data_IF_092855617009
#
_entry.id   IF_092855617009
#
_cell.length_a   1.000
_cell.length_b   1.000
_cell.length_c   1.000
_cell.angle_alpha   90.00
_cell.angle_beta   90.00
_cell.angle_gamma   90.00
#
_symmetry.space_group_name_H-M   'P 1'
#
loop_
_entity.id
_entity.type
_entity.pdbx_description
1 polymer ?
#
# COMPACT_ATOMS: atom_id res chain seq x y z
N UNK A 1 22.30 -42.08 57.43
CA UNK A 1 23.39 -41.14 58.07
C UNK A 1 23.43 -39.65 57.38
N UNK A 2 22.51 -38.88 58.19
CA UNK A 2 22.88 -37.13 58.64
C UNK A 2 22.47 -36.41 57.45
N UNK A 3 22.36 -34.82 57.35
CA UNK A 3 21.41 -33.95 58.65
C UNK A 3 21.03 -33.22 57.38
N UNK A 4 19.74 -32.60 57.47
CA UNK A 4 19.62 -31.43 57.44
C UNK A 4 20.47 -29.87 57.24
N UNK A 5 19.74 -29.56 56.46
CA UNK A 5 20.50 -28.22 56.28
C UNK A 5 18.93 -27.12 56.69
N UNK A 6 19.07 -26.03 57.30
CA UNK A 6 17.72 -25.28 57.26
C UNK A 6 17.89 -24.16 56.54
N UNK A 7 16.73 -23.88 55.83
CA UNK A 7 16.03 -22.95 55.34
C UNK A 7 15.87 -21.39 56.35
N UNK A 8 17.16 -20.61 56.08
CA UNK A 8 16.93 -19.22 56.91
C UNK A 8 15.94 -18.73 56.30
N UNK A 9 14.27 -18.14 56.65
CA UNK A 9 13.32 -16.92 56.57
C UNK A 9 13.86 -15.90 56.49
N UNK A 10 14.51 -15.34 55.56
CA UNK A 10 14.49 -13.92 55.80
C UNK A 10 13.11 -13.10 55.68
N UNK A 11 12.72 -12.62 56.65
CA UNK A 11 11.28 -11.76 57.12
C UNK A 11 11.94 -10.36 56.37
N UNK A 12 11.51 -9.98 55.06
CA UNK A 12 11.76 -8.67 53.95
C UNK A 12 10.45 -7.89 55.02
N UNK A 13 11.22 -6.54 55.71
CA UNK A 13 10.73 -5.87 56.43
C UNK A 13 9.72 -4.69 55.75
N UNK A 14 8.32 -4.49 55.91
CA UNK A 14 7.70 -3.76 54.89
C UNK A 14 8.67 -2.30 55.51
N UNK A 15 9.49 -1.74 53.76
CA UNK A 15 10.07 -0.46 54.51
C UNK A 15 9.19 0.58 53.67
N UNK A 16 9.03 1.62 55.02
CA UNK A 16 8.32 2.81 54.77
C UNK A 16 8.28 3.05 53.11
N UNK A 17 6.56 3.30 52.41
CA UNK A 17 6.34 4.15 51.32
C UNK A 17 7.64 5.58 51.49
N UNK A 18 8.71 5.22 50.87
CA UNK A 18 9.28 6.74 50.31
C UNK A 18 8.54 7.12 48.84
N UNK A 19 8.25 8.46 48.72
CA UNK A 19 8.21 8.77 47.87
C UNK A 19 9.22 9.42 47.08
N UNK A 20 9.81 9.00 46.21
CA UNK A 20 10.60 9.21 45.44
C UNK A 20 10.57 8.87 43.77
N UNK A 21 11.40 9.52 43.03
CA UNK A 21 11.80 8.88 41.40
C UNK A 21 11.85 7.47 41.14
N UNK A 22 11.47 6.98 40.66
CA UNK A 22 11.71 5.55 40.17
C UNK A 22 12.76 5.54 39.41
N UNK A 23 13.78 4.63 39.80
CA UNK A 23 14.75 4.68 38.80
C UNK A 23 14.21 3.94 37.09
N UNK A 24 15.25 3.93 36.01
CA UNK A 24 14.98 3.43 35.08
C UNK A 24 15.06 2.56 35.12
N UNK A 25 13.34 2.03 35.04
CA UNK A 25 12.42 0.45 34.76
C UNK A 25 13.85 0.17 33.26
N UNK A 26 14.11 -1.17 33.46
CA UNK A 26 14.86 -1.94 32.41
C UNK A 26 13.69 -2.60 31.57
N UNK A 27 13.69 -2.36 30.80
CA UNK A 27 12.10 -3.00 30.10
C UNK A 27 13.06 -3.62 28.97
N UNK A 28 12.50 -5.08 29.34
CA UNK A 28 13.27 -6.00 27.94
C UNK A 28 12.10 -6.40 27.57
N UNK A 29 11.93 -5.60 26.46
CA UNK A 29 11.22 -6.38 25.31
C UNK A 29 10.95 -5.14 24.32
N UNK A 30 10.91 -5.34 22.76
CA UNK A 30 10.33 -4.23 21.99
C UNK A 30 8.66 -3.79 22.27
N UNK A 31 8.81 -2.37 23.10
CA UNK A 31 7.84 -1.90 23.92
C UNK A 31 7.83 -0.77 22.11
N UNK A 32 6.21 -0.96 21.44
CA UNK A 32 5.85 -0.32 20.66
C UNK A 32 5.46 1.40 20.83
N UNK A 33 6.45 2.33 20.48
CA UNK A 33 6.43 4.13 21.44
C UNK A 33 5.01 4.10 21.28
N UNK A 34 4.71 4.06 22.43
CA UNK A 34 3.00 5.19 22.56
C UNK A 34 3.54 6.36 21.90
N UNK A 35 3.11 6.96 21.44
CA UNK A 35 3.24 8.43 21.07
C UNK A 35 2.05 8.98 21.46
N UNK A 36 1.56 9.52 22.65
CA UNK A 36 0.88 10.04 23.18
C UNK A 36 -0.45 10.94 22.03
N UNK A 37 -1.06 9.83 21.35
CA UNK A 37 -1.48 10.07 20.25
C UNK A 37 -1.23 10.65 19.01
N UNK A 38 0.04 11.02 18.95
CA UNK A 38 0.98 11.70 17.90
C UNK A 38 0.23 11.38 16.53
N UNK A 39 0.42 10.03 16.38
CA UNK A 39 -0.12 9.04 15.26
C UNK A 39 -1.90 9.58 14.46
N UNK A 40 -2.85 10.00 15.98
CA UNK A 40 -4.05 9.75 15.75
C UNK A 40 -4.39 11.22 15.43
N UNK A 41 -3.08 12.42 15.78
CA UNK A 41 -3.20 13.93 15.24
C UNK A 41 -2.69 13.73 13.88
N UNK A 42 -1.56 13.29 14.02
CA UNK A 42 -1.15 13.08 12.07
C UNK A 42 -2.09 13.16 10.92
N UNK A 43 -2.74 12.10 11.46
CA UNK A 43 -4.13 11.42 10.88
C UNK A 43 -4.82 12.17 10.76
N UNK A 44 -5.24 12.91 11.45
CA UNK A 44 -6.40 13.82 11.40
C UNK A 44 -6.66 15.43 10.52
N UNK A 45 -4.96 15.65 10.59
CA UNK A 45 -4.58 16.55 9.82
C UNK A 45 -4.46 16.20 8.22
N UNK A 46 -3.79 15.15 8.09
CA UNK A 46 -3.76 14.65 6.59
C UNK A 46 -5.17 14.41 6.33
N UNK A 47 -6.31 13.86 7.00
CA UNK A 47 -7.57 13.87 6.43
C UNK A 47 -8.68 15.25 6.63
N UNK A 48 -7.71 16.48 6.73
CA UNK A 48 -8.29 17.62 6.59
C UNK A 48 -7.59 18.20 5.82
N UNK A 49 -6.58 17.70 5.59
CA UNK A 49 -6.23 18.35 4.46
C UNK A 49 -6.94 17.47 3.15
N UNK A 50 -6.69 16.06 2.98
CA UNK A 50 -7.49 15.31 2.08
C UNK A 50 -7.61 14.18 2.67
N UNK A 51 -9.15 14.10 2.36
CA UNK A 51 -9.68 13.31 2.55
C UNK A 51 -9.81 11.70 2.53
N UNK A 52 -9.05 10.68 3.56
CA UNK A 52 -8.57 9.63 2.99
C UNK A 52 -7.24 9.05 3.48
N UNK A 53 -6.78 10.40 3.28
CA UNK A 53 -4.86 10.15 3.19
C UNK A 53 -4.29 9.89 4.71
N UNK A 54 -4.95 10.07 5.18
CA UNK A 54 -4.62 9.33 6.75
C UNK A 54 -4.32 7.87 6.88
N UNK A 55 -5.13 7.11 5.81
CA UNK A 55 -4.86 5.88 5.19
C UNK A 55 -3.39 5.17 4.54
N UNK A 56 -2.98 6.34 3.70
CA UNK A 56 -2.11 6.56 2.61
C UNK A 56 -0.75 6.73 2.85
N UNK A 57 0.16 6.44 3.13
CA UNK A 57 1.18 7.08 3.42
C UNK A 57 2.09 7.12 2.21
N UNK A 58 2.34 6.52 1.66
CA UNK A 58 3.32 6.62 -0.11
C UNK A 58 2.26 6.91 -1.46
N UNK A 59 2.64 6.94 -2.52
CA UNK A 59 2.03 7.56 -3.68
C UNK A 59 1.87 6.76 -4.10
N UNK A 60 2.45 5.60 -4.53
CA UNK A 60 2.25 4.51 -5.71
C UNK A 60 1.01 4.06 -5.67
N UNK A 61 0.09 3.74 -4.65
CA UNK A 61 -1.30 2.68 -4.33
C UNK A 61 -2.10 4.01 -5.30
N UNK A 62 -1.80 5.28 -5.17
CA UNK A 62 -3.17 6.01 -6.10
C UNK A 62 -3.05 5.57 -7.61
N UNK A 63 -1.36 6.05 -7.76
CA UNK A 63 -1.03 5.10 -9.08
C UNK A 63 -1.48 4.10 -9.73
N UNK A 64 -1.43 3.28 -8.96
CA UNK A 64 -2.22 1.72 -9.36
C UNK A 64 -3.36 1.51 -9.34
N UNK A 65 -4.41 2.35 -8.57
CA UNK A 65 -5.45 2.40 -8.25
C UNK A 65 -5.79 2.97 -9.74
N UNK A 66 -5.20 3.93 -10.54
CA UNK A 66 -5.85 4.63 -11.73
C UNK A 66 -5.02 3.99 -13.10
N UNK A 67 -4.01 3.19 -12.67
CA UNK A 67 -4.25 2.23 -13.85
C UNK A 67 -5.13 1.08 -13.69
N UNK A 68 -5.73 0.52 -12.74
CA UNK A 68 -6.46 -0.53 -12.85
C UNK A 68 -7.99 0.10 -13.35
N UNK A 69 -8.38 1.52 -13.32
CA UNK A 69 -9.41 2.03 -13.25
C UNK A 69 -9.09 2.35 -14.70
N UNK A 70 -8.19 2.75 -15.21
CA UNK A 70 -7.71 2.71 -16.93
C UNK A 70 -8.01 1.60 -17.21
N UNK A 71 -7.40 0.37 -17.36
CA UNK A 71 -7.56 -0.64 -17.58
C UNK A 71 -8.92 -1.37 -17.57
N UNK A 72 -9.56 -1.28 -16.53
CA UNK A 72 -11.13 -1.87 -15.76
C UNK A 72 -12.04 -1.32 -17.72
N UNK A 73 -12.09 0.20 -17.46
CA UNK A 73 -12.57 1.05 -18.43
C UNK A 73 -12.37 0.38 -20.22
N UNK A 74 -11.09 -0.03 -20.42
CA UNK A 74 -10.62 -0.28 -21.79
C UNK A 74 -10.98 -1.96 -21.91
N UNK A 75 -11.21 -2.45 -21.04
CA UNK A 75 -11.76 -4.21 -21.25
C UNK A 75 -13.27 -4.30 -20.04
N UNK A 76 -13.74 -3.25 -20.56
CA UNK A 76 -15.51 -3.88 -20.03
C UNK A 76 -15.33 -4.36 -18.44
N UNK A 77 -14.68 -4.34 -17.57
CA UNK A 77 -14.44 -4.89 -16.56
C UNK A 77 -14.58 -4.09 -15.20
N UNK A 78 -15.42 -4.44 -13.88
CA UNK A 78 -15.29 -3.72 -12.79
C UNK A 78 -13.93 -3.24 -12.39
N UNK A 79 -14.12 -2.24 -12.09
CA UNK A 79 -12.74 -0.91 -11.71
C UNK A 79 -12.09 -1.91 -10.28
N UNK A 80 -13.05 -2.85 -9.63
CA UNK A 80 -12.79 -3.27 -8.41
C UNK A 80 -11.23 -4.56 -8.73
N UNK A 81 -12.11 -5.00 -9.70
CA UNK A 81 -11.71 -6.57 -9.79
C UNK A 81 -10.15 -6.42 -10.55
N UNK A 82 -10.07 -5.50 -11.68
CA UNK A 82 -8.94 -5.60 -12.00
C UNK A 82 -8.11 -4.23 -11.53
N UNK A 83 -8.04 -3.21 -10.55
CA UNK A 83 -7.52 -2.48 -9.73
C UNK A 83 -6.48 -3.52 -8.75
N UNK A 84 -7.76 -4.43 -7.90
CA UNK A 84 -6.88 -5.08 -7.30
C UNK A 84 -6.14 -6.64 -7.65
N UNK A 85 -6.60 -6.97 -9.25
CA UNK A 85 -5.42 -7.87 -9.52
C UNK A 85 -3.87 -7.26 -10.51
N UNK A 86 -4.43 -5.55 -10.30
CA UNK A 86 -2.89 -4.66 -10.77
C UNK A 86 -1.99 -4.67 -9.81
N UNK A 87 -2.71 -4.39 -8.42
CA UNK A 87 -1.83 -4.21 -7.32
C UNK A 87 -1.60 -5.61 -6.73
N UNK A 88 -2.40 -6.81 -6.80
CA UNK A 88 -1.90 -7.88 -6.52
C UNK A 88 -0.50 -8.30 -7.60
N UNK A 89 -0.56 -8.34 -9.09
CA UNK A 89 0.98 -8.34 -9.76
C UNK A 89 2.07 -7.38 -9.08
N UNK A 90 1.65 -6.30 -8.70
CA UNK A 90 2.50 -4.92 -7.95
C UNK A 90 3.54 -5.46 -7.27
N UNK A 91 2.83 -6.17 -6.67
CA UNK A 91 3.45 -6.43 -5.11
C UNK A 91 4.07 -7.82 -5.37
N UNK A 92 3.74 -8.86 -6.54
CA UNK A 92 4.35 -10.50 -6.83
C UNK A 92 5.47 -9.55 -7.26
N UNK A 93 5.40 -8.57 -8.51
CA UNK A 93 6.72 -8.80 -8.90
C UNK A 93 7.72 -7.88 -7.76
N UNK A 94 7.45 -7.12 -7.26
CA UNK A 94 8.18 -6.55 -6.63
C UNK A 94 9.11 -7.27 -5.35
N UNK A 95 7.80 -8.36 -4.61
CA UNK A 95 8.60 -9.33 -4.26
C UNK A 95 9.71 -10.76 -4.35
N UNK A 96 9.83 -10.75 -6.15
CA UNK A 96 10.14 -11.37 -6.94
C UNK A 96 11.29 -10.46 -6.98
N UNK A 97 11.35 -9.07 -7.28
CA UNK A 97 12.54 -8.34 -7.21
C UNK A 97 13.36 -8.20 -6.29
N UNK A 98 12.72 -8.65 -5.38
CA UNK A 98 13.39 -8.12 -3.64
C UNK A 98 13.80 -8.95 -3.08
N UNK A 99 13.94 -10.44 -3.67
CA UNK A 99 14.47 -11.65 -3.12
C UNK A 99 13.28 -12.30 -1.70
N UNK A 100 11.52 -11.93 -1.30
CA UNK A 100 11.05 -11.92 -0.74
C UNK A 100 11.17 -11.50 0.53
N UNK A 101 12.00 -10.09 0.50
CA UNK A 101 11.99 -9.39 1.63
C UNK A 101 10.84 -8.65 2.09
N UNK A 102 10.53 -8.55 3.67
CA UNK A 102 9.69 -7.72 4.35
C UNK A 102 9.31 -6.13 3.50
N UNK A 103 8.70 -5.30 3.10
CA UNK A 103 8.79 -4.28 3.30
C UNK A 103 7.39 -3.72 3.76
N UNK A 104 7.33 -2.55 4.52
CA UNK A 104 5.83 -2.06 4.88
C UNK A 104 4.98 -1.83 3.58
N UNK A 105 5.52 -1.16 2.49
CA UNK A 105 5.00 -1.14 1.52
C UNK A 105 4.46 -2.18 0.47
N UNK A 106 4.68 -3.24 0.65
CA UNK A 106 4.04 -4.15 0.35
C UNK A 106 3.35 -4.74 1.12
N UNK A 107 2.13 -5.79 0.42
CA UNK A 107 1.00 -6.70 1.11
C UNK A 107 1.44 -8.36 0.14
N UNK A 108 0.33 -8.96 1.13
CA UNK A 108 0.65 -10.23 0.40
C UNK A 108 1.31 -11.31 1.09
N UNK A 109 2.59 -11.38 1.31
CA UNK A 109 3.90 -11.86 1.23
C UNK A 109 3.56 -13.44 1.41
N UNK A 110 3.07 -13.81 2.13
CA UNK A 110 2.53 -15.13 2.41
C UNK A 110 1.98 -16.19 1.67
N UNK A 111 0.37 -15.26 0.71
CA UNK A 111 -0.19 -15.71 -0.09
C UNK A 111 0.33 -15.66 -1.70
N UNK A 112 1.19 -14.80 -1.77
CA UNK A 112 2.16 -14.86 -3.03
C UNK A 112 3.55 -15.47 -3.04
N UNK A 113 3.81 -16.16 -2.32
CA UNK A 113 5.11 -16.41 -1.93
C UNK A 113 4.82 -17.66 -2.66
N UNK A 114 5.82 -18.34 -3.63
CA UNK A 114 5.03 -19.96 -3.66
C UNK A 114 4.24 -19.78 -5.47
N UNK A 115 3.59 -18.51 -5.83
CA UNK A 115 2.83 -18.60 -7.02
C UNK A 115 4.42 -18.32 -8.08
N UNK A 116 4.23 -19.40 -8.83
CA UNK A 116 5.10 -19.14 -9.93
C UNK A 116 4.61 -18.24 -11.36
N UNK A 117 3.04 -17.96 -11.37
CA UNK A 117 2.53 -17.14 -12.40
C UNK A 117 1.32 -16.26 -11.83
N UNK A 118 1.65 -15.01 -12.33
CA UNK A 118 0.71 -14.12 -11.23
C UNK A 118 -0.61 -14.12 -13.03
N UNK A 119 -0.90 -14.67 -14.21
CA UNK A 119 -1.85 -14.65 -14.73
C UNK A 119 -2.81 -13.86 -14.26
N UNK A 120 -3.73 -13.54 -15.07
CA UNK A 120 -5.05 -12.64 -14.54
C UNK A 120 -5.97 -13.21 -14.19
N UNK A 121 -6.39 -14.53 -14.76
CA UNK A 121 -7.07 -15.21 -14.51
C UNK A 121 -7.28 -15.62 -12.85
N UNK A 122 -5.79 -15.97 -12.05
CA UNK A 122 -5.59 -16.22 -10.81
C UNK A 122 -5.70 -14.85 -9.66
N UNK A 123 -4.95 -13.75 -10.59
CA UNK A 123 -5.00 -12.05 -9.50
C UNK A 123 -5.99 -12.01 -9.60
N UNK A 124 -6.80 -11.79 -10.36
CA UNK A 124 -8.64 -11.23 -9.78
C UNK A 124 -9.43 -12.16 -9.13
N UNK A 125 -8.81 -12.88 -8.50
CA UNK A 125 -9.19 -13.81 -7.71
C UNK A 125 -9.36 -13.36 -6.08
N UNK A 126 -10.10 -13.16 -5.37
CA UNK A 126 -10.31 -12.14 -3.94
C UNK A 126 -9.37 -13.61 -3.08
N UNK A 127 -9.31 -14.70 -3.60
CA UNK A 127 -8.17 -15.15 -1.98
C UNK A 127 -6.98 -15.11 -2.62
N UNK A 128 -6.78 -14.82 -3.88
CA UNK A 128 -5.32 -15.07 -4.45
C UNK A 128 -4.48 -13.93 -4.29
N UNK A 129 -4.75 -12.81 -3.16
CA UNK A 129 -3.91 -11.41 -2.79
C UNK A 129 -4.23 -11.46 -1.18
N UNK A 130 -4.83 -10.03 -1.02
CA UNK A 130 -5.09 -9.70 0.57
C UNK A 130 -6.59 -9.55 0.76
N UNK A 131 -7.04 -9.40 1.69
CA UNK A 131 -8.56 -9.15 2.42
C UNK A 131 -8.58 -7.99 2.00
N UNK A 132 -7.52 -7.25 2.54
CA UNK A 132 -7.13 -5.65 2.45
C UNK A 132 -6.55 -4.91 1.69
N UNK A 133 -6.55 -4.90 0.55
CA UNK A 133 -6.00 -4.24 -0.43
C UNK A 133 -5.82 -2.97 -0.56
N UNK A 134 -4.46 -2.17 -0.78
CA UNK A 134 -3.77 -1.18 -0.83
C UNK A 134 -5.39 0.04 -1.48
N UNK A 135 -5.43 -0.67 -2.59
CA UNK A 135 -6.89 0.38 -3.20
C UNK A 135 -7.87 0.64 -2.25
N UNK A 136 -8.35 -0.15 -1.33
CA UNK A 136 -9.82 0.69 -0.23
C UNK A 136 -9.10 1.78 0.08
N UNK A 137 -8.08 1.84 0.66
CA UNK A 137 -7.58 3.55 1.00
C UNK A 137 -7.22 4.65 0.22
N UNK A 138 -7.46 4.38 -1.35
CA UNK A 138 -7.13 5.34 -2.43
C UNK A 138 -8.29 6.00 -2.56
N UNK A 139 -9.93 5.09 -2.43
CA UNK A 139 -11.02 5.75 -2.89
C UNK A 139 -11.42 7.33 -2.45
N UNK A 140 -11.27 7.25 -1.63
CA UNK A 140 -11.28 9.04 -1.25
C UNK A 140 -10.57 10.01 -1.54
N UNK A 141 -9.04 9.68 -1.28
CA UNK A 141 -8.32 10.62 -1.52
C UNK A 141 -8.28 10.58 -2.92
N UNK A 142 -8.86 9.67 -4.09
CA UNK A 142 -8.53 10.23 -5.31
C UNK A 142 -9.91 11.09 -6.16
N UNK A 143 -10.73 10.85 -5.28
CA UNK A 143 -12.14 11.78 -5.51
C UNK A 143 -11.07 13.32 -4.90
N UNK A 144 -11.16 13.62 -3.98
CA UNK A 144 -10.82 14.64 -3.02
C UNK A 144 -9.22 15.14 -3.52
N UNK A 145 -8.60 14.78 -4.59
CA UNK A 145 -7.35 15.15 -5.41
C UNK A 145 -7.97 15.62 -6.83
N UNK A 146 -9.46 15.43 -6.89
CA UNK A 146 -9.69 15.30 -8.35
C UNK A 146 -8.99 14.74 -9.38
N UNK A 147 -8.47 13.69 -9.35
CA UNK A 147 -7.99 12.28 -10.02
C UNK A 147 -8.92 11.51 -10.64
N UNK A 148 -10.13 11.53 -10.53
CA UNK A 148 -11.30 10.57 -10.73
C UNK A 148 -12.65 11.15 -11.03
N UNK A 149 -13.52 11.12 -12.14
CA UNK A 149 -14.86 11.62 -11.89
C UNK A 149 -15.42 10.73 -11.82
N UNK A 150 -16.60 10.87 -10.47
CA UNK A 150 -17.55 9.71 -10.33
C UNK A 150 -18.91 10.49 -9.98
N UNK A 151 -19.88 9.40 -10.31
CA UNK A 151 -21.46 9.73 -9.82
C UNK A 151 -21.82 9.12 -8.00
N UNK A 152 -20.57 8.24 -7.74
CA UNK A 152 -21.03 8.00 -6.30
C UNK A 152 -19.73 7.29 -5.94
N UNK A 153 -19.79 7.19 -4.47
CA UNK A 153 -18.33 7.10 -3.35
C UNK A 153 -18.23 5.31 -3.65
N UNK A 154 -18.67 4.23 -5.00
CA UNK A 154 -18.76 3.43 -5.10
C UNK A 154 -17.36 3.41 -5.86
N UNK A 155 -16.02 2.58 -5.86
CA UNK A 155 -14.92 2.34 -6.44
C UNK A 155 -15.41 1.62 -7.98
N UNK A 156 -16.35 1.30 -8.39
CA UNK A 156 -16.76 0.84 -9.39
C UNK A 156 -17.68 1.98 -10.38
N UNK A 157 -17.80 2.61 -10.04
CA UNK A 157 -18.42 4.43 -10.86
C UNK A 157 -17.12 5.43 -10.88
N UNK A 158 -15.81 4.84 -10.60
CA UNK A 158 -14.34 5.97 -11.28
C UNK A 158 -14.45 5.81 -12.54
N UNK A 159 -14.28 7.10 -12.83
CA UNK A 159 -14.01 7.37 -14.81
C UNK A 159 -12.80 8.08 -13.82
N UNK A 160 -11.56 7.91 -14.92
CA UNK A 160 -10.39 8.96 -14.86
C UNK A 160 -10.55 10.58 -15.37
N UNK A 161 -10.12 11.59 -14.38
CA UNK A 161 -10.52 12.66 -14.89
C UNK A 161 -9.26 12.87 -15.89
N UNK A 162 -9.42 14.58 -16.41
CA UNK A 162 -8.27 14.95 -17.24
C UNK A 162 -6.94 14.60 -16.56
N UNK A 163 -7.09 15.05 -15.16
CA UNK A 163 -5.74 15.13 -14.42
C UNK A 163 -5.52 13.34 -13.66
N UNK A 164 -6.01 12.29 -13.62
CA UNK A 164 -6.05 11.21 -13.44
C UNK A 164 -5.45 10.79 -14.24
N UNK A 165 -5.87 11.25 -15.70
CA UNK A 165 -5.13 10.91 -16.97
C UNK A 165 -3.83 11.23 -17.09
N UNK A 166 -3.55 12.21 -16.93
CA UNK A 166 -1.83 12.92 -17.12
C UNK A 166 -1.02 12.21 -16.14
N UNK A 167 -1.65 12.58 -14.97
CA UNK A 167 -0.58 11.57 -13.22
C UNK A 167 -0.48 10.43 -14.23
N UNK A 168 -1.53 9.55 -14.84
CA UNK A 168 -1.00 8.14 -14.85
C UNK A 168 -0.21 8.24 -16.21
N UNK A 169 -0.47 9.15 -16.67
CA UNK A 169 0.52 8.79 -18.37
C UNK A 169 2.10 9.51 -17.99
N UNK A 170 2.23 10.42 -17.01
CA UNK A 170 3.27 10.67 -17.21
C UNK A 170 3.96 8.81 -15.65
N UNK A 171 3.52 8.57 -14.91
CA UNK A 171 3.47 8.03 -14.22
C UNK A 171 4.09 6.17 -14.71
N UNK A 172 3.90 6.06 -15.70
CA UNK A 172 3.94 5.14 -16.84
C UNK A 172 4.71 5.04 -18.09
N UNK A 173 4.70 6.46 -18.17
CA UNK A 173 5.72 6.85 -19.61
C UNK A 173 7.08 6.76 -19.61
N UNK A 174 7.73 6.02 -20.32
CA UNK A 174 8.91 5.21 -20.35
C UNK A 174 9.72 3.76 -20.03
N UNK A 175 8.56 3.07 -20.00
CA UNK A 175 8.21 1.93 -19.07
C UNK A 175 7.66 1.46 -20.53
N UNK A 176 8.48 0.33 -21.28
CA UNK A 176 8.12 -0.82 -22.21
C UNK A 176 8.13 -2.21 -22.41
N UNK A 177 7.05 -2.78 -21.55
CA UNK A 177 7.02 -4.28 -21.35
C UNK A 177 6.99 -4.77 -22.68
N UNK A 178 7.74 -5.88 -23.50
CA UNK A 178 7.36 -6.16 -24.23
C UNK A 178 7.31 -5.81 -25.58
N UNK A 179 7.98 -4.43 -25.59
CA UNK A 179 7.80 -3.20 -26.50
C UNK A 179 6.92 -2.29 -26.48
N UNK A 180 5.86 -2.70 -26.03
CA UNK A 180 4.66 -1.72 -25.95
C UNK A 180 4.60 -0.96 -24.66
N UNK A 181 3.81 0.17 -24.33
CA UNK A 181 3.24 0.51 -23.40
C UNK A 181 2.43 -0.40 -21.79
N UNK A 182 2.85 0.01 -21.15
CA UNK A 182 2.52 -0.55 -19.37
C UNK A 182 0.99 -0.83 -19.99
N UNK A 183 0.09 -0.05 -20.25
CA UNK A 183 -1.14 -0.22 -20.41
C UNK A 183 -1.73 -0.99 -21.66
N UNK A 184 -1.05 -0.96 -22.62
CA UNK A 184 -1.35 -1.75 -23.39
C UNK A 184 -1.17 -3.34 -23.45
N UNK A 185 0.23 -3.56 -22.36
CA UNK A 185 0.68 -5.06 -22.34
C UNK A 185 -0.67 -5.03 -20.91
N UNK A 186 -0.85 -4.40 -20.22
CA UNK A 186 -1.73 -5.00 -19.06
C UNK A 186 -3.32 -4.50 -19.70
N UNK A 187 -3.85 -3.99 -20.76
CA UNK A 187 -4.93 -4.70 -20.97
C UNK A 187 -5.04 -6.04 -21.97
N UNK A 188 -4.05 -6.60 -22.52
CA UNK A 188 -3.92 -7.96 -23.03
C UNK A 188 -4.02 -8.89 -22.09
N UNK A 189 -3.18 -8.82 -20.90
CA UNK A 189 -3.21 -9.60 -19.63
C UNK A 189 -4.45 -9.83 -19.32
N UNK A 190 -5.10 -8.50 -18.98
CA UNK A 190 -6.54 -8.94 -18.43
C UNK A 190 -7.45 -9.79 -19.44
N UNK A 191 -7.27 -9.41 -21.15
CA UNK A 191 -7.98 -10.33 -21.67
C UNK A 191 -7.27 -12.03 -22.15
N UNK A 192 -6.42 -12.14 -21.63
CA UNK A 192 -5.79 -13.15 -21.60
C UNK A 192 -4.77 -13.80 -22.33
N UNK A 193 -3.78 -12.53 -22.59
CA UNK A 193 -2.55 -12.98 -23.12
C UNK A 193 -2.20 -13.78 -22.17
N UNK A 194 -0.88 -14.83 -23.17
CA UNK A 194 -0.30 -15.60 -22.47
C UNK A 194 1.07 -15.17 -21.87
N UNK A 195 1.58 -13.88 -22.75
CA UNK A 195 2.58 -13.35 -22.19
C UNK A 195 3.36 -13.36 -20.95
N UNK A 196 4.35 -13.41 -20.35
CA UNK A 196 4.76 -13.34 -18.44
C UNK A 196 4.43 -11.85 -18.25
N UNK A 197 3.94 -11.60 -17.37
CA UNK A 197 4.29 -9.91 -16.69
C UNK A 197 5.38 -10.13 -16.02
N UNK A 198 6.25 -11.31 -15.67
CA UNK A 198 7.49 -11.12 -15.00
C UNK A 198 8.40 -10.22 -16.34
N UNK A 199 8.58 -9.45 -16.16
CA UNK A 199 9.47 -7.97 -16.74
C UNK A 199 10.13 -7.43 -15.97
N UNK A 200 11.45 -6.71 -15.75
CA UNK A 200 12.19 -6.02 -15.70
C UNK A 200 11.32 -4.34 -15.53
N UNK A 201 11.10 -4.11 -17.13
CA UNK A 201 10.14 -2.90 -16.96
C UNK A 201 8.88 -2.69 -16.32
N UNK A 202 8.64 -3.65 -16.31
CA UNK A 202 6.54 -3.81 -15.45
C UNK A 202 6.59 -3.87 -14.64
N UNK A 203 7.94 -4.13 -13.76
CA UNK A 203 8.24 -4.48 -12.16
C UNK A 203 8.85 -3.23 -11.85
N UNK A 204 9.51 -2.56 -12.59
CA UNK A 204 10.16 -0.93 -12.48
C UNK A 204 8.62 -0.23 -12.52
N UNK A 205 7.85 0.05 -13.26
CA UNK A 205 6.73 0.19 -13.36
C UNK A 205 5.58 0.43 -12.90
N UNK A 206 5.38 -0.43 -11.89
CA UNK A 206 4.41 -1.22 -11.12
C UNK A 206 4.65 -1.23 -9.62
N UNK A 207 6.48 -1.68 -9.36
CA UNK A 207 6.83 -1.77 -7.96
C UNK A 207 5.96 -0.70 -7.14
N UNK A 208 5.53 -0.95 -5.68
CA UNK A 208 5.52 0.11 -4.76
C UNK A 208 6.96 0.48 -3.79
N UNK A 209 7.74 -0.08 -4.10
CA UNK A 209 8.99 -0.06 -3.55
C UNK A 209 9.43 1.13 -4.54
N UNK A 210 9.53 1.45 -5.34
CA UNK A 210 9.68 2.40 -6.53
C UNK A 210 8.95 3.55 -6.21
N UNK A 211 10.07 4.71 -5.74
CA UNK A 211 9.35 6.27 -5.95
C UNK A 211 8.57 6.43 -7.14
N UNK A 212 7.36 7.09 -7.19
CA UNK A 212 6.98 8.40 -8.92
C UNK A 212 8.00 9.03 -8.93
N UNK A 213 7.94 9.27 -10.36
CA UNK A 213 8.92 10.28 -10.66
C UNK A 213 8.52 11.19 -10.33
N UNK A 214 9.60 12.15 -10.39
CA UNK A 214 9.65 13.97 -10.62
C UNK A 214 8.49 14.60 -11.01
N UNK A 215 7.79 14.57 -12.01
CA UNK A 215 6.68 15.14 -12.87
C UNK A 215 5.69 14.51 -11.96
N UNK A 216 5.48 13.21 -11.85
CA UNK A 216 4.29 12.67 -10.91
C UNK A 216 4.31 13.00 -9.43
N UNK A 217 5.38 13.43 -8.96
CA UNK A 217 5.38 14.10 -7.30
C UNK A 217 5.31 15.87 -7.60
N UNK A 218 5.12 16.45 -8.70
CA UNK A 218 5.49 17.78 -9.03
C UNK A 218 3.47 17.93 -9.29
N UNK A 219 3.20 17.28 -10.09
CA UNK A 219 1.34 16.80 -10.19
C UNK A 219 0.62 16.90 -8.51
N UNK A 220 1.31 15.79 -7.63
CA UNK A 220 0.82 15.40 -6.83
C UNK A 220 0.52 16.55 -5.71
N UNK A 221 1.76 17.23 -5.57
CA UNK A 221 2.18 18.42 -4.86
C UNK A 221 1.15 19.89 -5.23
N UNK A 222 1.22 19.71 -6.75
CA UNK A 222 -0.04 20.75 -6.82
C UNK A 222 -1.21 20.64 -6.79
N UNK A 223 -1.90 19.82 -6.80
CA UNK A 223 -3.44 19.15 -6.40
C UNK A 223 -3.65 19.29 -5.05
N UNK A 224 -2.07 18.99 -4.30
CA UNK A 224 -2.36 19.28 -2.62
C UNK A 224 -2.22 20.50 -2.19
N UNK A 225 -1.81 21.58 -2.91
CA UNK A 225 -1.58 22.63 -2.95
C UNK A 225 -3.03 23.62 -3.41
N UNK A 226 -3.31 23.46 -3.89
CA UNK A 226 -4.78 24.36 -5.14
C UNK A 226 -6.09 23.40 -4.26
N UNK A 227 -5.77 22.38 -3.44
CA UNK A 227 -6.90 22.35 -2.61
C UNK A 227 -7.76 21.65 -3.83
N UNK A 228 -7.67 20.14 -4.42
CA UNK A 228 -8.72 19.77 -4.97
C UNK A 228 -9.63 20.95 -5.63
N UNK A 229 -10.12 21.35 -6.65
CA UNK A 229 -10.86 22.44 -6.98
C UNK A 229 -12.36 21.44 -6.65
N UNK A 230 -13.18 21.37 -6.17
CA UNK A 230 -14.18 20.94 -6.31
C UNK A 230 -15.47 21.86 -6.63
#
# INVERSE_FOLDING_TARGET
>A
MKRSGAAVSERTGMGAASWGLLGPLHVVGERRPRTLGLASVVRRFNDLAVPGMGGIWFAKPLLLSLLGISIATRTSRPNIEVANAVEALACWLAFKGNGWVRDARLRGRLKLNGVEDAAYAKARRASFYVSQPMRQQTGQPLVALGLVDTTSERFNSFGLSQAGRALLEAGVTGFRPHHQSVEAFLQQWVTGDDRSPDTGQLRQALSPLESLNEECRRMLRGHLVEGGSV
#
